data_IF_172798254310
#
_entry.id   IF_172798254310
#
_cell.length_a   1.000
_cell.length_b   1.000
_cell.length_c   1.000
_cell.angle_alpha   90.00
_cell.angle_beta   90.00
_cell.angle_gamma   90.00
#
_symmetry.space_group_name_H-M   'P 1'
#
loop_
_entity.id
_entity.type
_entity.pdbx_description
1 polymer ?
#
# COMPACT_ATOMS: atom_id res chain seq x y z
N UNK A 1 16.27 1.36 5.79
CA UNK A 1 16.18 0.00 6.32
C UNK A 1 16.71 -1.07 5.38
N UNK A 2 16.04 -0.87 4.30
CA UNK A 2 16.92 -2.11 3.36
C UNK A 2 18.24 -1.85 3.26
N UNK A 3 18.87 -0.85 3.25
CA UNK A 3 20.60 -0.71 3.29
C UNK A 3 20.93 -2.26 4.41
N UNK A 4 20.35 -1.26 5.47
CA UNK A 4 20.62 -1.97 6.88
C UNK A 4 20.39 -3.90 6.87
N UNK A 5 19.15 -4.31 6.14
CA UNK A 5 18.64 -5.50 6.06
C UNK A 5 19.55 -6.03 5.25
N UNK A 6 20.09 -5.59 3.85
CA UNK A 6 20.67 -5.90 3.00
C UNK A 6 22.29 -6.78 3.54
N UNK A 7 23.00 -5.55 4.26
CA UNK A 7 23.54 -5.29 5.32
C UNK A 7 23.98 -6.42 6.31
N UNK A 8 23.21 -6.78 6.38
CA UNK A 8 22.97 -7.72 7.94
C UNK A 8 23.67 -9.10 7.57
N UNK A 9 24.44 -10.02 7.78
CA UNK A 9 24.84 -11.21 7.65
C UNK A 9 23.82 -12.30 7.53
N UNK A 10 23.08 -12.49 8.29
CA UNK A 10 21.60 -13.00 8.35
C UNK A 10 20.78 -12.75 7.64
N UNK A 11 20.77 -12.10 6.62
CA UNK A 11 19.56 -12.14 5.82
C UNK A 11 20.22 -11.83 3.82
N UNK A 12 19.63 -12.60 3.21
CA UNK A 12 20.19 -12.26 1.66
C UNK A 12 19.58 -11.37 1.39
N UNK A 13 20.69 -10.31 0.62
CA UNK A 13 20.20 -9.08 0.01
C UNK A 13 19.53 -9.09 -1.18
N UNK A 14 19.56 -9.89 -2.16
CA UNK A 14 18.67 -10.51 -3.29
C UNK A 14 17.16 -11.06 -3.16
N UNK A 15 16.57 -11.09 -1.52
CA UNK A 15 15.36 -11.88 -1.05
C UNK A 15 14.82 -10.83 0.39
N UNK A 16 14.53 -10.09 -0.26
CA UNK A 16 13.70 -8.56 0.63
C UNK A 16 12.72 -8.70 -0.19
N UNK A 17 11.19 -8.83 0.75
CA UNK A 17 10.06 -8.42 0.03
C UNK A 17 9.66 -7.44 1.45
N UNK A 18 8.52 -6.64 0.68
CA UNK A 18 8.27 -5.68 1.28
C UNK A 18 6.25 -5.68 2.23
N UNK A 19 5.72 -5.84 2.73
CA UNK A 19 4.21 -5.96 3.04
C UNK A 19 3.88 -4.51 3.85
N UNK A 20 2.45 -4.12 3.36
CA UNK A 20 2.40 -3.29 4.45
C UNK A 20 0.69 -3.34 4.40
N UNK A 21 0.15 -2.59 5.31
CA UNK A 21 -1.42 -2.56 5.68
C UNK A 21 -1.67 -0.88 5.61
N UNK A 22 -2.95 -0.51 5.03
CA UNK A 22 -3.47 1.05 5.29
C UNK A 22 -2.37 1.83 4.92
N UNK A 23 -1.73 3.02 5.39
CA UNK A 23 -0.58 3.76 5.10
C UNK A 23 0.81 2.98 4.84
N UNK A 24 0.65 1.99 5.67
CA UNK A 24 1.56 0.70 5.48
C UNK A 24 1.85 0.48 3.86
N UNK A 25 0.74 0.15 3.34
CA UNK A 25 0.37 -0.19 2.02
C UNK A 25 0.73 0.23 1.16
N UNK A 26 0.73 1.95 1.22
CA UNK A 26 1.50 3.32 0.49
C UNK A 26 3.09 3.39 0.34
N UNK A 27 3.23 3.46 1.70
CA UNK A 27 4.90 3.28 2.04
C UNK A 27 5.39 2.37 1.24
N UNK A 28 4.84 0.11 1.03
CA UNK A 28 5.30 -0.47 0.45
C UNK A 28 4.87 -0.27 -1.31
N UNK A 29 4.23 0.27 -1.65
CA UNK A 29 3.98 0.58 -3.13
C UNK A 29 5.06 1.40 -3.31
N UNK A 30 5.36 2.79 -2.47
CA UNK A 30 6.19 3.91 -3.06
C UNK A 30 7.43 3.18 -3.19
N UNK A 31 7.81 2.80 -2.20
CA UNK A 31 8.96 1.62 -2.37
C UNK A 31 9.01 0.69 -3.44
N UNK A 32 8.28 0.30 -4.03
CA UNK A 32 8.43 -0.45 -5.14
C UNK A 32 8.42 0.28 -6.21
N UNK A 33 8.31 1.37 -6.20
CA UNK A 33 8.44 2.37 -7.25
C UNK A 33 9.91 3.12 -7.15
N UNK A 34 10.56 3.67 -5.76
CA UNK A 34 11.71 3.68 -6.02
C UNK A 34 13.26 2.82 -5.51
N UNK A 35 12.81 1.97 -5.12
CA UNK A 35 14.13 0.94 -4.97
C UNK A 35 13.56 -0.48 -5.75
N UNK A 36 14.58 -0.96 -6.60
CA UNK A 36 14.63 -2.13 -7.30
C UNK A 36 14.81 -3.11 -6.47
N UNK A 37 15.31 -3.33 -5.48
CA UNK A 37 16.21 -4.29 -4.49
C UNK A 37 15.30 -5.23 -3.44
N UNK A 38 13.46 -4.59 -3.79
CA UNK A 38 12.32 -5.65 -3.32
C UNK A 38 12.15 -6.29 -4.28
N UNK A 39 12.21 -8.03 -4.00
CA UNK A 39 11.57 -8.84 -5.00
C UNK A 39 10.85 -9.12 -4.76
N UNK A 40 9.33 -8.75 -4.06
CA UNK A 40 7.89 -9.09 -3.96
C UNK A 40 7.50 -8.26 -2.83
N UNK A 41 6.29 -7.05 -3.66
CA UNK A 41 5.31 -6.39 -2.45
C UNK A 41 4.25 -6.56 -2.22
N UNK A 42 3.69 -6.83 -1.34
CA UNK A 42 2.24 -6.50 -0.38
C UNK A 42 1.43 -5.22 -0.22
N UNK A 43 1.22 -4.58 -0.81
CA UNK A 43 -0.11 -3.45 -0.49
C UNK A 43 -1.20 -4.25 -0.21
N UNK A 44 -1.70 -3.84 0.89
CA UNK A 44 -2.92 -3.82 1.85
C UNK A 44 -3.74 -2.93 2.12
N UNK A 45 -4.91 -2.70 1.25
CA UNK A 45 -5.57 -0.99 1.28
C UNK A 45 -4.61 0.04 1.17
N UNK A 46 -4.04 0.16 0.35
CA UNK A 46 -2.72 1.73 0.32
C UNK A 46 -4.21 2.61 -0.34
N UNK A 47 -3.66 3.60 0.50
CA UNK A 47 -4.17 4.86 0.20
C UNK A 47 -3.34 5.52 -1.11
N UNK A 48 -3.56 6.06 -2.24
CA UNK A 48 -2.28 6.48 -3.37
C UNK A 48 -2.89 7.72 -4.42
N UNK A 49 -4.08 7.48 -4.51
CA UNK A 49 -4.41 8.68 -5.84
C UNK A 49 -5.75 9.43 -5.11
N UNK A 50 -6.66 8.59 -5.32
CA UNK A 50 -8.02 9.28 -5.25
C UNK A 50 -8.41 9.24 -3.94
N UNK A 51 -7.51 8.17 -2.74
CA UNK A 51 -7.62 9.05 -1.44
C UNK A 51 -6.95 10.55 -0.86
N UNK A 52 -6.70 10.74 -1.67
CA UNK A 52 -5.88 11.77 -1.40
C UNK A 52 -6.75 12.97 -2.03
N UNK A 53 -7.27 12.72 -2.57
CA UNK A 53 -8.57 13.78 -3.06
C UNK A 53 -9.65 14.23 -1.82
N UNK A 54 -9.58 16.20 -1.79
CA UNK A 54 -10.53 16.55 -0.73
C UNK A 54 -11.69 15.82 -0.57
N UNK A 55 -12.23 15.56 -1.62
CA UNK A 55 -13.66 14.35 -1.72
C UNK A 55 -13.48 13.37 -0.49
N UNK A 56 -12.34 12.50 -0.86
CA UNK A 56 -12.12 11.32 0.21
C UNK A 56 -12.34 11.77 1.41
N UNK A 57 -11.87 12.52 2.01
CA UNK A 57 -12.30 13.22 3.45
C UNK A 57 -13.82 12.87 3.91
N UNK A 58 -14.69 13.66 2.90
CA UNK A 58 -16.17 13.50 3.55
C UNK A 58 -16.26 12.27 4.15
N UNK A 59 -17.13 12.38 5.24
CA UNK A 59 -17.48 10.92 5.60
C UNK A 59 -15.90 10.08 6.69
N UNK A 60 -15.43 10.17 6.28
CA UNK A 60 -14.38 9.93 7.28
C UNK A 60 -14.28 10.04 8.65
N UNK A 61 -13.72 9.20 9.56
CA UNK A 61 -14.12 9.52 11.12
C UNK A 61 -12.80 10.62 11.49
N UNK A 62 -13.72 11.65 12.44
CA UNK A 62 -12.52 12.54 12.59
C UNK A 62 -11.57 11.91 13.56
N UNK A 63 -11.60 10.81 14.15
CA UNK A 63 -10.05 9.89 14.77
C UNK A 63 -9.22 9.95 13.84
N UNK A 64 -9.79 8.96 12.54
CA UNK A 64 -8.61 9.40 11.43
C UNK A 64 -8.45 10.36 10.93
N UNK A 65 -8.97 12.16 10.76
CA UNK A 65 -8.51 13.09 9.84
C UNK A 65 -8.01 13.50 11.20
N UNK A 66 -7.69 13.40 12.32
CA UNK A 66 -6.81 13.87 13.43
C UNK A 66 -5.54 12.90 13.26
N UNK A 67 -5.46 11.60 13.28
CA UNK A 67 -4.35 10.67 13.21
C UNK A 67 -3.78 11.24 11.74
N UNK A 68 -4.19 11.74 10.52
CA UNK A 68 -3.33 12.24 9.46
C UNK A 68 -3.11 13.24 9.34
N UNK A 69 -3.50 14.51 10.51
CA UNK A 69 -3.48 16.02 10.70
C UNK A 69 -1.78 15.83 11.38
N UNK A 70 -1.68 14.90 12.63
CA UNK A 70 -0.94 14.68 13.10
C UNK A 70 0.55 14.32 12.50
N UNK A 71 0.31 12.97 11.73
CA UNK A 71 1.46 12.27 10.99
C UNK A 71 1.92 13.31 9.82
N UNK A 72 1.04 13.78 9.37
CA UNK A 72 1.25 15.10 7.92
C UNK A 72 2.10 16.45 8.75
N UNK A 73 1.59 16.54 9.77
CA UNK A 73 2.32 18.09 10.19
C UNK A 73 1.02 19.38 9.67
N UNK A 74 -0.11 18.82 9.34
CA UNK A 74 -0.91 19.88 9.14
C UNK A 74 -1.79 20.43 9.89
N UNK A 75 -1.58 21.90 10.50
CA UNK A 75 -2.07 22.57 11.16
C UNK A 75 -3.90 22.94 10.85
N UNK A 76 -4.27 22.69 9.55
CA UNK A 76 -5.51 22.75 8.88
C UNK A 76 -5.63 21.73 8.08
N UNK A 77 -7.28 21.64 7.92
CA UNK A 77 -7.92 20.81 7.01
C UNK A 77 -7.57 21.01 5.51
N UNK A 78 -7.18 22.50 5.05
CA UNK A 78 -6.63 22.98 3.87
C UNK A 78 -5.09 22.28 3.54
N UNK A 79 -4.43 22.56 4.98
CA UNK A 79 -2.62 22.15 4.52
C UNK A 79 -2.86 20.76 4.68
N UNK A 80 -3.90 20.13 5.04
CA UNK A 80 -4.21 18.37 5.79
C UNK A 80 -4.35 17.82 3.71
N UNK A 81 -5.25 18.74 3.10
CA UNK A 81 -5.21 17.76 1.70
C UNK A 81 -4.18 18.61 0.67
N UNK A 82 -4.24 19.90 0.93
CA UNK A 82 -2.54 19.67 0.10
C UNK A 82 -1.41 18.64 0.55
N UNK A 83 -0.78 18.65 1.78
CA UNK A 83 -0.07 17.17 2.10
C UNK A 83 -0.31 16.60 1.79
N UNK A 84 -1.21 15.42 1.56
CA UNK A 84 -2.08 14.34 1.32
C UNK A 84 -2.06 14.48 -0.27
N UNK A 85 -2.39 15.28 -1.15
CA UNK A 85 -2.00 15.27 -2.51
C UNK A 85 -0.76 15.06 -2.84
N UNK A 86 0.37 15.57 -2.11
CA UNK A 86 1.63 15.30 -2.49
C UNK A 86 2.30 14.56 -2.47
N UNK A 87 1.24 13.36 -2.04
CA UNK A 87 1.47 11.88 -1.78
C UNK A 87 1.33 11.14 -2.85
N UNK A 88 0.63 12.01 -3.99
CA UNK A 88 0.17 11.11 -5.28
C UNK A 88 0.79 10.20 -5.67
N UNK A 89 0.91 8.77 -6.23
CA UNK A 89 1.79 7.73 -6.59
C UNK A 89 1.24 7.71 -8.51
N UNK A 90 0.23 8.84 -8.39
CA UNK A 90 -0.26 8.89 -10.09
C UNK A 90 0.36 9.30 -10.95
N UNK A 91 0.67 8.47 -11.80
CA UNK A 91 1.87 8.59 -12.95
C UNK A 91 2.79 7.74 -12.86
N UNK A 92 2.90 7.16 -11.81
CA UNK A 92 4.23 6.79 -11.17
C UNK A 92 4.35 5.20 -11.33
N UNK A 93 3.00 4.15 -11.35
CA UNK A 93 2.48 3.04 -11.03
C UNK A 93 3.30 1.78 -12.06
N UNK A 94 3.91 2.44 -13.57
CA UNK A 94 4.38 1.76 -14.42
C UNK A 94 5.92 1.78 -13.81
N UNK A 95 6.52 2.45 -13.14
CA UNK A 95 8.13 2.21 -12.85
C UNK A 95 8.08 1.08 -11.83
N UNK A 96 6.74 0.38 -11.54
CA UNK A 96 7.03 -0.90 -10.48
C UNK A 96 6.65 -2.22 -11.40
N UNK A 97 8.47 -2.61 -11.06
CA UNK A 97 8.78 -3.47 -11.61
C UNK A 97 8.90 -4.89 -11.28
N UNK A 98 8.91 -4.89 -9.84
CA UNK A 98 8.56 -5.95 -8.42
C UNK A 98 7.27 -6.61 -8.61
N UNK A 99 7.38 -8.09 -8.71
CA UNK A 99 5.71 -8.31 -8.08
C UNK A 99 5.06 -8.46 -7.56
N UNK A 100 3.90 -7.86 -7.28
CA UNK A 100 3.35 -6.87 -6.60
C UNK A 100 1.72 -8.56 -6.38
N UNK A 101 1.18 -8.10 -4.99
CA UNK A 101 -0.10 -8.91 -4.74
C UNK A 101 -0.61 -7.96 -4.03
N UNK A 102 -1.60 -7.22 -4.49
CA UNK A 102 -2.38 -5.93 -4.09
C UNK A 102 -3.77 -6.15 -3.33
N UNK A 103 -4.09 -6.21 -2.20
CA UNK A 103 -4.79 -6.42 -1.50
C UNK A 103 -5.80 -5.61 -1.11
N UNK A 104 -7.76 -5.65 -1.03
CA UNK A 104 -8.13 -4.91 -0.14
C UNK A 104 -9.80 -5.17 -0.39
N UNK A 105 -10.28 -4.27 0.42
CA UNK A 105 -12.20 -4.91 0.53
C UNK A 105 -12.52 -4.55 -0.72
N UNK A 106 -13.65 -4.92 -1.47
CA UNK A 106 -14.07 -4.38 -2.33
C UNK A 106 -15.31 -3.33 -2.37
N UNK A 107 -15.40 -2.89 -1.21
CA UNK A 107 -16.45 -1.43 -0.61
C UNK A 107 -15.58 -1.24 0.57
N UNK A 108 -14.48 -1.19 0.43
CA UNK A 108 -13.20 0.04 1.82
C UNK A 108 -14.05 1.22 1.54
N UNK A 109 -14.40 1.74 2.58
CA UNK A 109 -15.01 2.81 3.25
C UNK A 109 -14.18 3.60 3.99
N UNK A 110 -13.04 3.54 4.05
CA UNK A 110 -12.30 4.61 4.84
C UNK A 110 -10.88 5.05 3.69
N UNK A 111 -10.89 4.25 2.67
CA UNK A 111 -9.56 4.75 1.05
C UNK A 111 -10.55 4.09 0.20
N UNK A 112 -10.32 5.04 -1.03
CA UNK A 112 -11.18 3.97 -2.81
C UNK A 112 -10.40 3.09 -2.99
N UNK A 113 -11.14 2.06 -2.96
CA UNK A 113 -11.14 1.03 -3.83
C UNK A 113 -10.12 0.89 -5.18
N UNK A 114 -10.31 1.84 -5.82
CA UNK A 114 -9.73 2.23 -6.96
C UNK A 114 -8.19 2.54 -6.77
N UNK A 115 -7.69 2.68 -5.91
CA UNK A 115 -6.07 3.30 -5.71
C UNK A 115 -5.57 1.46 -5.46
N UNK A 116 -6.07 0.41 -5.07
CA UNK A 116 -5.69 -0.77 -5.67
C UNK A 116 -5.84 -1.28 -6.66
N UNK A 117 -6.95 -1.22 -7.92
CA UNK A 117 -7.10 -1.08 -9.10
C UNK A 117 -6.04 -0.80 -9.87
N UNK A 118 -5.37 0.84 -9.70
CA UNK A 118 -4.81 1.19 -10.67
C UNK A 118 -3.47 0.99 -9.77
N UNK A 119 -3.33 0.53 -8.54
CA UNK A 119 -1.24 -0.35 -8.39
C UNK A 119 -1.79 -0.95 -9.41
N UNK A 120 -2.67 -2.56 -9.60
CA UNK A 120 -2.40 -3.28 -10.43
C UNK A 120 -2.60 -3.15 -11.61
N UNK A 121 -3.24 -2.44 -12.46
CA UNK A 121 -3.26 -2.19 -14.11
C UNK A 121 -1.84 -1.43 -13.88
N UNK A 122 -1.48 -0.54 -13.66
CA UNK A 122 -0.08 0.16 -13.92
C UNK A 122 1.11 -0.28 -13.75
N UNK A 123 1.22 -1.55 -12.61
CA UNK A 123 2.37 -2.26 -12.12
C UNK A 123 3.01 -3.54 -13.31
N UNK A 124 3.99 -3.91 -13.65
CA UNK A 124 4.14 -5.18 -14.67
C UNK A 124 4.08 -6.06 -14.89
N UNK A 125 4.21 -6.27 -13.14
CA UNK A 125 3.51 -7.85 -12.80
C UNK A 125 2.66 -7.54 -11.66
N UNK A 126 1.33 -7.73 -11.38
CA UNK A 126 0.27 -7.98 -10.16
C UNK A 126 -0.64 -8.20 -10.42
N UNK A 127 -0.61 -9.22 -9.02
CA UNK A 127 -2.34 -9.73 -8.99
C UNK A 127 -3.01 -8.87 -8.00
N UNK A 128 -4.25 -8.41 -8.59
CA UNK A 128 -5.48 -7.99 -7.24
C UNK A 128 -6.32 -9.30 -6.55
N UNK A 129 -6.70 -9.05 -5.79
CA UNK A 129 -7.46 -9.70 -4.62
C UNK A 129 -8.01 -8.71 -4.11
N UNK A 130 -9.47 -8.19 -3.94
CA UNK A 130 -10.38 -7.97 -3.77
C UNK A 130 -11.17 -8.56 -2.64
N UNK A 131 -11.43 -8.51 -1.78
CA UNK A 131 -12.54 -9.68 -0.79
C UNK A 131 -13.85 -8.84 -0.77
N UNK A 132 -14.88 -9.75 -1.30
CA UNK A 132 -16.12 -9.45 -1.86
C UNK A 132 -16.85 -9.47 -0.13
N UNK A 133 -17.69 -7.82 0.26
CA UNK A 133 -17.57 -7.42 0.93
C UNK A 133 -17.31 -7.13 1.76
N UNK A 134 -16.20 -6.65 1.92
CA UNK A 134 -15.06 -6.66 3.21
C UNK A 134 -14.21 -5.08 2.81
N UNK A 135 -14.25 -4.81 3.77
CA UNK A 135 -14.14 -3.28 4.15
C UNK A 135 -12.95 -2.79 4.48
N UNK A 136 -12.18 -1.75 4.86
CA UNK A 136 -10.66 -2.06 4.82
C UNK A 136 -9.97 -2.60 5.16
N UNK A 137 -8.92 -2.96 4.00
CA UNK A 137 -7.23 -4.01 4.31
C UNK A 137 -8.07 -5.46 4.38
N UNK A 138 -9.53 -5.46 4.10
CA UNK A 138 -10.24 -6.76 3.90
C UNK A 138 -10.27 -7.47 5.44
N UNK A 139 -10.42 -6.73 6.46
CA UNK A 139 -10.17 -7.36 7.91
C UNK A 139 -10.87 -8.28 8.54
N UNK A 140 -12.51 -8.52 8.28
CA UNK A 140 -13.25 -9.98 8.00
C UNK A 140 -12.57 -10.66 7.69
N UNK A 141 -11.51 -11.13 6.71
CA UNK A 141 -10.67 -11.93 5.63
C UNK A 141 -9.47 -11.81 6.87
N UNK A 142 -8.64 -11.48 7.61
CA UNK A 142 -7.45 -11.10 7.72
C UNK A 142 -6.27 -12.35 7.85
N UNK A 143 -6.94 -13.17 8.65
CA UNK A 143 -5.64 -14.59 8.82
C UNK A 143 -5.89 -15.18 7.03
N UNK A 144 -6.87 -15.28 6.21
CA UNK A 144 -6.85 -15.82 4.74
C UNK A 144 -5.51 -15.13 4.51
N UNK A 145 -6.08 -13.55 4.27
CA UNK A 145 -5.43 -13.29 2.92
C UNK A 145 -3.36 -12.50 3.67
N UNK A 146 -3.55 -12.54 4.98
CA UNK A 146 -2.41 -12.92 5.55
C UNK A 146 -1.56 -14.17 5.25
N UNK A 147 -2.18 -15.42 5.44
CA UNK A 147 -1.40 -16.72 5.24
C UNK A 147 -1.34 -16.72 3.79
N UNK A 148 -2.17 -16.35 2.64
CA UNK A 148 -1.86 -16.06 1.67
C UNK A 148 -0.84 -15.45 0.61
N UNK A 149 -0.70 -14.20 1.76
CA UNK A 149 0.50 -13.03 1.74
C UNK A 149 1.79 -13.40 1.86
N UNK A 150 1.59 -14.51 2.90
CA UNK A 150 3.10 -15.62 3.38
C UNK A 150 3.40 -16.00 2.61
N UNK A 151 2.54 -16.98 1.84
CA UNK A 151 2.99 -18.23 0.74
C UNK A 151 3.49 -17.75 0.10
N UNK A 152 2.68 -16.37 -0.65
CA UNK A 152 2.91 -15.74 -2.12
C UNK A 152 4.38 -15.34 -1.83
N UNK A 153 4.68 -14.76 -1.09
CA UNK A 153 6.39 -14.06 -0.33
C UNK A 153 6.94 -15.04 0.01
N UNK A 154 6.88 -16.24 0.68
CA UNK A 154 7.84 -17.04 0.45
C UNK A 154 8.30 -18.10 -1.03
N UNK A 155 6.90 -18.01 -1.76
CA UNK A 155 7.28 -18.62 -3.11
C UNK A 155 8.38 -17.34 -4.21
N UNK A 156 7.62 -16.31 -3.77
CA UNK A 156 8.79 -14.65 -4.50
C UNK A 156 10.22 -14.97 -4.00
N UNK A 157 10.45 -15.40 -2.76
CA UNK A 157 11.51 -14.88 -1.91
C UNK A 157 12.85 -16.33 -2.15
N UNK A 158 11.75 -17.32 -2.88
CA UNK A 158 12.66 -19.14 -2.51
C UNK A 158 13.32 -18.36 -4.15
N UNK A 159 12.78 -18.23 -5.02
CA UNK A 159 13.35 -18.49 -6.35
C UNK A 159 14.55 -17.29 -6.45
#
# INVERSE_FOLDING_TARGET
MIDYLAAHPKVKSDRIGMMGVSFGGYWATRMAITDTRLRAVVPCGAPTHHSFTASASFGMPEVIVQALRAVSGSKSLLSLTQNLHELSLFGQYQKIKTPMLVINGDTDTLISTQDSVDIAEGATQAILKLYPNDDHCAMGHYNEWLDESQHWLKAQLSE
#
